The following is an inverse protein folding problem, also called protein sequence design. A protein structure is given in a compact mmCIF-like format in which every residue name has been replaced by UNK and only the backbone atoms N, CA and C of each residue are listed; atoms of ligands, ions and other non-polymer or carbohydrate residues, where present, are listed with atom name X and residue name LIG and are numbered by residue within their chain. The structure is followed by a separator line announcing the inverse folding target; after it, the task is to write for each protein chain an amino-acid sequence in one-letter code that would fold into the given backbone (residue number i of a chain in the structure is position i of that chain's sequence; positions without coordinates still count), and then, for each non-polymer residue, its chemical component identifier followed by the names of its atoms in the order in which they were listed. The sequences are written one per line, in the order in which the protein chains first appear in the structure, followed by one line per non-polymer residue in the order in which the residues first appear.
data_IF_436051250267
#
_entry.id   IF_436051250267
#
_cell.length_a   1.000
_cell.length_b   1.000
_cell.length_c   1.000
_cell.angle_alpha   90.00
_cell.angle_beta   90.00
_cell.angle_gamma   90.00
#
_symmetry.space_group_name_H-M   'P 1'
#
loop_
_entity.id
_entity.type
_entity.pdbx_description
1 polymer ?
#
# COMPACT_ATOMS: atom_id res chain seq x y z
N UNK A 1 -6.44 9.87 -6.25
CA UNK A 1 -6.84 8.55 -6.38
C UNK A 1 -6.24 7.52 -5.47
N UNK A 2 -6.57 6.30 -5.19
CA UNK A 2 -5.47 5.29 -3.74
C UNK A 2 -5.24 4.22 -4.86
N UNK A 3 -4.14 3.51 -4.48
CA UNK A 3 -3.79 2.64 -4.21
C UNK A 3 -4.69 0.94 -4.48
N UNK A 4 -5.72 0.90 -3.09
CA UNK A 4 -6.69 0.11 -3.01
C UNK A 4 -7.12 0.41 -1.58
N UNK A 5 -7.84 -0.07 -1.17
CA UNK A 5 -8.74 0.03 0.10
C UNK A 5 -9.44 -1.59 0.99
N UNK A 6 -9.21 -1.57 1.87
CA UNK A 6 -9.37 -3.26 2.41
C UNK A 6 -10.56 -3.49 2.93
N UNK A 7 -11.39 -4.58 1.89
CA UNK A 7 -12.98 -4.65 2.14
C UNK A 7 -13.11 -5.31 3.03
N UNK A 8 -11.99 -6.17 3.76
CA UNK A 8 -12.08 -7.32 4.40
C UNK A 8 -11.06 -7.29 5.42
N UNK A 9 -10.88 -7.87 7.09
CA UNK A 9 -9.93 -7.16 8.02
C UNK A 9 -8.43 -7.76 7.58
N UNK A 10 -8.50 -9.20 6.94
CA UNK A 10 -7.29 -9.64 6.10
C UNK A 10 -6.67 -9.53 4.22
N UNK A 11 -7.47 -8.75 4.36
CA UNK A 11 -6.61 -7.76 2.95
C UNK A 11 -5.76 -8.07 2.37
N UNK A 12 -5.43 -8.43 1.44
CA UNK A 12 -3.51 -8.58 0.87
C UNK A 12 -3.75 -7.92 -0.61
N UNK A 13 -2.66 -7.19 -0.92
CA UNK A 13 -2.32 -6.71 -2.19
C UNK A 13 -1.24 -6.23 -1.94
N UNK A 14 -0.40 -6.40 -3.04
CA UNK A 14 0.99 -6.05 -3.41
C UNK A 14 1.12 -5.40 -4.58
N UNK A 15 1.61 -3.90 -4.92
CA UNK A 15 2.15 -3.10 -5.97
C UNK A 15 3.69 -3.79 -6.24
N UNK A 16 4.30 -4.40 -7.62
CA UNK A 16 5.56 -4.62 -7.50
C UNK A 16 6.17 -4.26 -9.11
N UNK A 17 7.18 -3.91 -8.90
CA UNK A 17 7.46 -3.13 -10.66
C UNK A 17 6.90 -3.05 -11.38
N UNK A 18 6.45 -1.90 -10.96
CA UNK A 18 5.05 -0.88 -11.47
C UNK A 18 5.42 0.28 -11.63
N UNK A 19 5.11 1.30 -12.74
CA UNK A 19 5.09 2.75 -12.68
C UNK A 19 4.21 3.27 -12.42
N UNK A 20 3.96 4.20 -11.25
CA UNK A 20 3.10 4.33 -10.77
C UNK A 20 2.76 6.05 -10.90
N UNK A 21 1.90 6.51 -11.92
CA UNK A 21 1.34 7.96 -11.99
C UNK A 21 1.51 9.09 -10.47
N UNK A 22 1.51 10.24 -10.76
CA UNK A 22 1.25 11.57 -9.66
C UNK A 22 -0.10 11.33 -9.12
N UNK A 23 -0.58 10.96 -10.08
CA UNK A 23 -2.30 10.99 -9.36
C UNK A 23 -2.71 10.04 -8.10
N UNK A 24 -2.07 9.26 -7.54
CA UNK A 24 -2.01 8.68 -6.70
C UNK A 24 -1.35 9.63 -5.61
N UNK A 25 -2.41 9.82 -4.69
CA UNK A 25 -2.02 10.38 -3.25
C UNK A 25 -1.19 10.25 -2.64
N UNK A 26 -0.26 10.87 -2.02
CA UNK A 26 0.73 10.20 -0.64
C UNK A 26 0.36 9.57 -0.31
N UNK A 27 -0.78 9.29 0.79
CA UNK A 27 -0.69 8.24 1.43
C UNK A 27 -1.08 6.86 0.83
N UNK A 28 -1.47 6.74 -0.13
CA UNK A 28 -0.90 5.58 -1.05
C UNK A 28 -2.64 4.98 -1.04
N UNK A 29 -3.01 4.21 0.35
CA UNK A 29 -3.73 3.79 0.69
C UNK A 29 -4.60 4.30 1.77
N UNK A 30 -6.00 4.13 1.30
CA UNK A 30 -7.40 4.63 2.22
C UNK A 30 -7.89 3.29 3.05
N UNK A 31 -8.43 4.20 4.21
CA UNK A 31 -9.24 2.87 4.80
C UNK A 31 -10.50 2.56 4.14
N UNK A 32 -10.91 1.51 5.05
CA UNK A 32 -12.42 0.86 4.22
C UNK A 32 -13.31 2.12 4.91
N UNK A 33 -13.57 2.11 6.34
CA UNK A 33 -14.56 2.52 6.98
C UNK A 33 -13.92 3.46 7.77
N UNK A 34 -14.89 4.60 8.73
CA UNK A 34 -14.28 5.14 10.19
C UNK A 34 -14.76 4.03 11.04
N UNK A 35 -15.16 2.86 11.35
CA UNK A 35 -15.62 1.58 12.05
C UNK A 35 -14.74 0.60 12.17
N UNK A 36 -14.46 0.41 11.03
CA UNK A 36 -13.49 -1.01 10.25
C UNK A 36 -12.56 -0.41 9.67
N UNK A 37 -11.41 0.64 10.30
CA UNK A 37 -10.43 0.38 8.89
C UNK A 37 -9.36 -0.73 8.00
N UNK A 38 -10.09 -1.74 9.10
CA UNK A 38 -8.86 -2.89 8.78
C UNK A 38 -7.62 -3.09 8.81
N UNK A 39 -6.86 -1.76 9.39
CA UNK A 39 -5.53 -1.38 8.76
C UNK A 39 -4.25 -2.56 9.58
N UNK A 40 -5.20 -2.96 10.54
CA UNK A 40 -3.87 -3.77 12.09
C UNK A 40 -3.53 -5.31 11.04
N UNK A 41 -4.53 -5.72 10.44
CA UNK A 41 -4.73 -7.44 10.43
C UNK A 41 -3.93 -7.32 8.38
N UNK A 42 -4.21 -6.45 7.35
CA UNK A 42 -4.11 -6.14 6.08
C UNK A 42 -2.57 -6.56 5.83
N UNK A 43 -2.33 -7.17 5.06
CA UNK A 43 -0.80 -6.98 4.21
C UNK A 43 -0.47 -6.27 2.75
N UNK A 44 -0.62 -4.83 2.89
CA UNK A 44 -0.79 -3.90 1.83
C UNK A 44 1.17 -3.58 1.35
N UNK A 45 1.33 -4.15 0.34
CA UNK A 45 3.08 -3.87 0.05
C UNK A 45 3.24 -2.87 -1.27
N UNK A 46 4.27 -2.36 -0.69
CA UNK A 46 4.77 -1.84 -2.53
C UNK A 46 6.64 -2.71 -2.51
N UNK A 47 6.68 -2.86 -3.65
CA UNK A 47 8.02 -3.46 -4.15
C UNK A 47 8.50 -2.56 -5.26
N UNK A 48 9.83 -1.93 -5.42
CA UNK A 48 10.31 -1.59 -6.49
C UNK A 48 9.65 -0.82 -7.55
N UNK A 49 8.90 -0.53 -6.91
CA UNK A 49 7.76 0.76 -8.07
C UNK A 49 8.40 2.24 -8.46
N UNK A 50 8.37 2.36 -9.64
CA UNK A 50 8.73 4.11 -10.05
C UNK A 50 7.64 4.12 -10.64
N UNK A 51 8.24 6.22 -10.84
CA UNK A 51 7.36 7.04 -11.26
C UNK A 51 6.91 7.77 -10.43
N UNK A 52 6.39 9.26 -10.49
CA UNK A 52 6.31 10.15 -9.49
C UNK A 52 5.05 10.13 -8.62
N UNK A 53 4.33 8.92 -8.60
CA UNK A 53 3.66 8.37 -7.28
C UNK A 53 4.11 7.07 -6.55
N UNK A 54 5.16 7.07 -7.00
CA UNK A 54 6.01 5.52 -6.48
C UNK A 54 6.71 5.77 -5.05
N UNK A 55 6.98 6.88 -4.44
CA UNK A 55 7.32 7.67 -3.44
C UNK A 55 6.20 7.17 -2.34
N UNK A 56 7.26 6.25 -1.39
CA UNK A 56 6.49 5.83 0.27
C UNK A 56 6.64 6.58 1.32
N UNK A 57 7.29 7.51 1.27
CA UNK A 57 7.95 8.85 2.35
C UNK A 57 6.81 9.33 2.93
N UNK A 58 5.44 9.67 2.24
CA UNK A 58 4.49 10.43 2.99
C UNK A 58 3.32 9.17 3.03
N UNK A 59 3.44 7.53 3.22
CA UNK A 59 2.08 6.78 2.97
C UNK A 59 1.95 6.77 4.34
N UNK A 60 0.32 5.80 4.41
CA UNK A 60 0.22 4.92 5.39
C UNK A 60 1.08 4.35 6.28
N UNK A 61 0.92 5.20 7.74
CA UNK A 61 1.57 4.32 9.08
C UNK A 61 1.04 2.97 9.43
N UNK A 62 0.09 2.59 8.79
CA UNK A 62 -0.63 1.21 9.16
C UNK A 62 0.48 -0.20 10.01
N UNK A 63 0.58 -0.55 10.66
CA UNK A 63 0.75 -2.23 10.76
C UNK A 63 0.84 -2.95 9.56
N UNK A 64 -0.21 -3.02 9.04
CA UNK A 64 -0.31 -4.21 8.07
C UNK A 64 0.51 -3.27 6.45
N UNK A 65 0.79 -2.32 6.15
CA UNK A 65 1.19 -1.81 5.42
C UNK A 65 3.26 -1.63 5.53
N UNK A 66 3.73 -2.53 4.37
CA UNK A 66 5.38 -2.29 4.38
C UNK A 66 5.08 -1.82 2.66
N UNK A 67 6.87 -1.28 3.25
CA UNK A 67 7.85 -0.92 1.78
C UNK A 67 8.68 -2.35 1.76
N UNK A 68 8.32 -3.31 0.56
CA UNK A 68 9.29 -4.54 0.51
C UNK A 68 10.34 -3.99 0.35
N UNK A 69 11.83 -4.56 1.20
CA UNK A 69 13.12 -4.27 0.46
C UNK A 69 13.52 -5.55 0.25
N UNK A 70 13.35 -6.85 0.91
CA UNK A 70 14.46 -7.93 0.75
C UNK A 70 13.23 -8.66 -0.96
N UNK A 71 13.81 -8.72 -1.73
CA UNK A 71 13.90 -9.50 -2.83
C UNK A 71 12.85 -11.11 -2.35
N UNK A 72 13.19 -11.88 -1.35
CA UNK A 72 12.86 -12.95 -0.83
C UNK A 72 11.48 -12.46 -0.14
N UNK A 73 10.80 -11.31 -0.35
CA UNK A 73 9.92 -11.74 0.26
C UNK A 73 8.57 -11.32 -0.62
N UNK A 74 9.94 -10.40 -1.97
CA UNK A 74 8.85 -10.47 -3.12
C UNK A 74 8.66 -11.63 -4.00
N UNK A 75 9.37 -12.73 -3.44
CA UNK A 75 9.11 -13.56 -4.83
C UNK A 75 8.01 -14.85 -4.35
#
# INVERSE_FOLDING_TARGET
TFLGRPWKEYSRTVYMQSLIGDHIDPAGWSPWNKSNPFTETLYYGEYANKGPGAGTANRVKWPGYHVIKDPAEAN
#
